data_IF_642029113967
#
_entry.id   IF_642029113967
#
_cell.length_a   1.000
_cell.length_b   1.000
_cell.length_c   1.000
_cell.angle_alpha   90.00
_cell.angle_beta   90.00
_cell.angle_gamma   90.00
#
_symmetry.space_group_name_H-M   'P 1'
#
loop_
_entity.id
_entity.type
_entity.pdbx_description
1 polymer ?
#
# COMPACT_ATOMS: atom_id res chain seq x y z
N UNK A 1 11.48 12.17 -41.84
CA UNK A 1 12.65 11.99 -40.65
C UNK A 1 12.13 12.84 -39.38
N UNK A 2 11.77 14.33 -39.27
CA UNK A 2 11.75 15.35 -37.77
C UNK A 2 9.95 14.69 -37.78
N UNK A 3 8.86 14.37 -38.24
CA UNK A 3 7.60 13.62 -37.29
C UNK A 3 8.04 12.27 -36.75
N UNK A 4 9.18 11.64 -37.69
CA UNK A 4 8.83 10.15 -36.93
C UNK A 4 10.05 10.52 -35.39
N UNK A 5 10.74 10.96 -35.59
CA UNK A 5 11.94 11.90 -34.17
C UNK A 5 11.03 12.59 -33.32
N UNK A 6 10.04 12.97 -33.54
CA UNK A 6 8.71 13.31 -32.73
C UNK A 6 7.76 12.60 -32.12
N UNK A 7 7.43 11.35 -32.87
CA UNK A 7 6.76 10.65 -32.42
C UNK A 7 7.30 9.75 -31.21
N UNK A 8 8.42 9.05 -31.37
CA UNK A 8 9.26 8.92 -30.75
C UNK A 8 9.73 9.39 -29.42
N UNK A 9 9.83 10.58 -29.73
CA UNK A 9 10.19 11.64 -28.66
C UNK A 9 8.44 11.32 -27.89
N UNK A 10 7.73 11.39 -28.12
CA UNK A 10 6.46 11.23 -27.64
C UNK A 10 6.00 10.12 -26.91
N UNK A 11 6.50 8.70 -27.59
CA UNK A 11 6.05 7.59 -26.62
C UNK A 11 7.06 7.36 -25.59
N UNK A 12 8.17 7.83 -25.73
CA UNK A 12 8.95 8.20 -24.74
C UNK A 12 9.04 9.19 -23.30
N UNK A 13 8.93 10.24 -23.46
CA UNK A 13 8.26 10.66 -22.94
C UNK A 13 7.10 10.38 -21.93
N UNK A 14 5.96 9.55 -22.72
CA UNK A 14 5.08 9.16 -22.38
C UNK A 14 5.27 7.70 -21.29
N UNK A 15 6.13 6.76 -22.16
CA UNK A 15 7.01 5.95 -21.11
C UNK A 15 7.46 6.46 -19.84
N UNK A 16 7.79 7.58 -19.69
CA UNK A 16 8.35 8.52 -18.56
C UNK A 16 7.77 8.53 -17.05
N UNK A 17 6.26 8.96 -17.69
CA UNK A 17 5.29 9.09 -17.20
C UNK A 17 4.94 8.11 -16.22
N UNK A 18 5.85 7.55 -15.17
CA UNK A 18 5.69 6.98 -13.87
C UNK A 18 4.93 7.09 -12.30
N UNK A 19 3.88 7.13 -11.79
CA UNK A 19 3.37 7.26 -10.98
C UNK A 19 3.69 6.01 -10.35
N UNK A 20 4.67 6.24 -8.66
CA UNK A 20 4.83 5.23 -8.03
C UNK A 20 4.17 5.54 -7.02
N UNK A 21 3.10 4.52 -6.43
CA UNK A 21 2.43 4.72 -5.58
C UNK A 21 3.32 4.24 -4.08
N UNK A 22 3.17 5.01 -3.64
CA UNK A 22 4.58 4.38 -2.26
C UNK A 22 3.21 4.27 -0.78
N UNK A 23 3.55 3.37 -0.80
CA UNK A 23 2.34 2.73 0.31
C UNK A 23 3.54 2.46 1.33
N UNK A 24 3.14 3.32 2.53
CA UNK A 24 3.92 2.65 3.72
C UNK A 24 3.50 1.86 4.18
N UNK A 25 3.93 0.07 4.02
CA UNK A 25 3.43 -0.55 4.85
C UNK A 25 4.17 -1.52 5.09
N UNK A 26 4.71 -2.46 5.70
CA UNK A 26 5.30 -3.05 6.74
C UNK A 26 4.78 -4.62 7.01
N UNK A 27 5.88 -5.25 6.45
CA UNK A 27 5.82 -6.92 6.59
C UNK A 27 6.18 -7.36 8.33
N UNK A 28 5.13 -7.73 8.62
CA UNK A 28 5.01 -8.69 10.12
C UNK A 28 5.83 -10.30 9.75
N UNK A 29 6.51 -10.63 10.60
CA UNK A 29 7.03 -11.89 10.81
C UNK A 29 6.06 -12.86 11.87
N UNK A 30 5.72 -14.04 11.46
CA UNK A 30 4.86 -15.09 12.04
C UNK A 30 5.57 -15.13 13.35
N UNK A 31 4.38 -15.24 14.31
CA UNK A 31 5.17 -15.57 15.49
C UNK A 31 4.01 -15.92 16.31
N UNK A 32 4.65 -16.87 17.40
CA UNK A 32 3.68 -17.74 18.28
C UNK A 32 3.09 -16.75 19.54
N UNK A 33 2.33 -16.34 19.93
CA UNK A 33 1.87 -15.59 20.94
C UNK A 33 1.74 -16.40 22.14
N UNK A 34 1.83 -15.55 23.37
CA UNK A 34 2.21 -16.52 24.43
C UNK A 34 1.03 -17.19 25.19
N UNK A 35 -0.50 -17.00 24.75
CA UNK A 35 -1.29 -18.50 24.84
C UNK A 35 -1.13 -19.53 24.12
N UNK A 36 0.13 -19.18 23.12
CA UNK A 36 0.05 -20.94 22.80
C UNK A 36 -0.15 -20.59 21.08
N UNK A 37 -0.94 -19.74 20.92
CA UNK A 37 -1.62 -19.50 19.30
C UNK A 37 -0.82 -19.15 18.08
N UNK A 38 -0.53 -19.53 17.04
CA UNK A 38 -0.09 -19.10 16.26
C UNK A 38 -0.14 -17.64 15.44
N UNK A 39 0.38 -16.83 15.25
CA UNK A 39 0.06 -15.84 14.07
C UNK A 39 0.76 -16.01 12.57
N UNK A 40 0.08 -16.25 11.42
CA UNK A 40 0.28 -16.22 10.76
C UNK A 40 1.34 -14.88 9.94
N UNK A 41 2.59 -14.64 8.91
CA UNK A 41 2.84 -13.35 8.58
C UNK A 41 1.76 -12.69 7.69
N UNK A 42 2.15 -11.44 7.84
CA UNK A 42 1.29 -10.81 7.10
C UNK A 42 1.14 -9.13 7.25
N UNK A 43 0.40 -8.42 6.56
CA UNK A 43 0.69 -7.08 6.24
C UNK A 43 -0.08 -6.11 6.69
N UNK A 44 0.67 -4.84 8.00
CA UNK A 44 0.35 -4.30 7.77
C UNK A 44 0.47 -2.85 7.67
N UNK A 45 -0.14 -1.25 7.57
CA UNK A 45 0.36 0.01 7.94
C UNK A 45 1.78 -0.08 8.49
N UNK A 46 2.38 0.99 8.01
CA UNK A 46 3.72 1.27 8.83
C UNK A 46 3.25 1.85 9.96
N UNK A 47 4.16 1.99 10.97
CA UNK A 47 3.95 2.47 12.61
C UNK A 47 3.93 3.63 12.63
N UNK A 48 2.98 4.67 12.63
CA UNK A 48 3.24 6.10 12.76
C UNK A 48 2.57 6.42 14.38
N UNK A 49 2.50 7.84 14.61
CA UNK A 49 1.27 8.21 15.80
C UNK A 49 -0.11 8.39 15.31
N UNK A 50 -0.62 7.86 14.54
CA UNK A 50 -1.73 8.37 13.58
C UNK A 50 -2.61 7.01 13.89
N UNK A 51 -3.26 6.86 14.09
CA UNK A 51 -4.14 6.10 14.09
C UNK A 51 -5.29 5.99 12.79
N UNK A 52 -6.14 7.17 12.34
CA UNK A 52 -6.91 7.18 11.43
C UNK A 52 -6.59 6.89 10.11
N UNK A 53 -5.07 6.50 9.64
CA UNK A 53 -4.48 6.25 7.91
C UNK A 53 -4.58 4.80 8.66
N UNK A 54 -4.47 3.99 9.58
CA UNK A 54 -4.42 2.66 9.23
C UNK A 54 -5.76 1.98 8.47
N UNK A 55 -4.89 0.77 7.61
CA UNK A 55 -6.40 0.08 6.78
C UNK A 55 -7.87 -0.26 7.51
N UNK A 56 -7.40 -0.55 9.46
CA UNK A 56 -8.10 -1.10 10.06
C UNK A 56 -9.92 0.03 10.09
N UNK A 57 -9.14 1.09 10.13
CA UNK A 57 -9.80 2.78 10.59
C UNK A 57 -10.89 2.84 9.36
N UNK A 58 -12.03 3.67 10.01
CA UNK A 58 -13.63 3.58 9.38
C UNK A 58 -13.20 4.43 8.08
N UNK A 59 -13.69 3.66 6.99
CA UNK A 59 -13.38 4.73 5.91
C UNK A 59 -12.55 3.97 5.13
N UNK A 60 -11.24 3.49 5.36
CA UNK A 60 -10.14 3.32 5.09
C UNK A 60 -10.20 1.06 4.05
N UNK A 61 -9.21 1.41 3.58
CA UNK A 61 -9.12 0.22 2.66
C UNK A 61 -8.27 -0.46 2.69
N UNK A 62 -8.28 -2.05 3.06
CA UNK A 62 -7.08 -3.00 3.31
C UNK A 62 -6.56 -3.52 2.15
N UNK A 63 -5.98 -3.50 0.84
CA UNK A 63 -5.80 -3.86 -0.26
C UNK A 63 -5.31 -5.36 -0.28
N UNK A 64 -4.96 -5.75 1.09
CA UNK A 64 -4.33 -7.22 0.84
C UNK A 64 -5.52 -7.95 1.18
N UNK A 65 -6.07 -7.52 2.06
CA UNK A 65 -7.51 -8.69 2.76
C UNK A 65 -8.59 -7.86 1.72
N UNK A 66 -8.91 -7.27 0.70
CA UNK A 66 -9.87 -6.64 0.29
C UNK A 66 -10.65 -6.46 1.20
N UNK A 67 -10.54 -6.03 2.66
CA UNK A 67 -12.04 -5.08 3.20
C UNK A 67 -11.78 -3.91 3.49
N UNK A 68 -12.94 -3.51 4.08
CA UNK A 68 -12.34 -2.19 4.25
C UNK A 68 -13.08 -2.01 5.90
N UNK A 69 -12.13 -1.35 6.33
CA UNK A 69 -11.53 -0.79 7.40
C UNK A 69 -13.08 -0.05 8.36
N UNK A 70 -13.12 -0.40 9.46
CA UNK A 70 -14.21 -0.29 10.46
C UNK A 70 -14.79 0.29 11.97
N UNK A 71 -12.90 0.58 12.12
CA UNK A 71 -12.59 1.10 13.72
C UNK A 71 -13.08 2.16 14.04
N UNK A 72 -13.66 2.98 14.75
CA UNK A 72 -13.99 4.14 15.25
C UNK A 72 -12.64 4.61 16.23
N UNK A 73 -12.05 6.14 16.00
CA UNK A 73 -11.02 5.70 17.17
C UNK A 73 -11.25 7.46 17.75
N UNK A 74 -13.21 7.99 17.26
CA UNK A 74 -14.18 8.99 18.14
C UNK A 74 -14.90 7.64 19.07
#
# INVERSE_FOLDING_TARGET
MKKVILILAIVFGLLALRAEMVEARVRVRGYTRSSGSYVMPHYRTSPNSYKFDNWSSRGNYNPYSGRSGYKSWY
#
